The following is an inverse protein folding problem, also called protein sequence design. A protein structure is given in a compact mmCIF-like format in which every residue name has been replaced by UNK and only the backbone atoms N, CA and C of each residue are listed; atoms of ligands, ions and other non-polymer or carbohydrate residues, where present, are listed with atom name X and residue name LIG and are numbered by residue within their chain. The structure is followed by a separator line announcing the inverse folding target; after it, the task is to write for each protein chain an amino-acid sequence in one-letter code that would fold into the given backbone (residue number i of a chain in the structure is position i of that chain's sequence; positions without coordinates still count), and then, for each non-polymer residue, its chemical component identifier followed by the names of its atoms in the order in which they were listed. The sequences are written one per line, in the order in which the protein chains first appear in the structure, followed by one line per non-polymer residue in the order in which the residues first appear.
data_IF_337588742570
#
_entry.id   IF_337588742570
#
_cell.length_a   1.000
_cell.length_b   1.000
_cell.length_c   1.000
_cell.angle_alpha   90.00
_cell.angle_beta   90.00
_cell.angle_gamma   90.00
#
_symmetry.space_group_name_H-M   'P 1'
#
loop_
_entity.id
_entity.type
_entity.pdbx_description
1 polymer ?
#
# COMPACT_ATOMS: atom_id res chain seq x y z
N UNK A 1 22.04 52.89 31.49
CA UNK A 1 21.62 52.28 30.30
C UNK A 1 21.57 51.07 29.78
N UNK A 2 22.95 49.85 30.58
CA UNK A 2 23.12 48.85 30.07
C UNK A 2 22.12 47.79 30.15
N UNK A 3 21.52 48.05 31.45
CA UNK A 3 20.23 47.10 32.09
C UNK A 3 18.83 47.68 31.52
N UNK A 4 18.67 48.67 31.06
CA UNK A 4 17.70 48.86 29.81
C UNK A 4 17.33 48.55 28.47
N UNK A 5 18.55 48.00 27.50
CA UNK A 5 18.94 47.09 26.52
C UNK A 5 18.72 45.90 26.78
N UNK A 6 19.01 45.02 28.04
CA UNK A 6 19.37 43.67 28.38
C UNK A 6 17.82 43.49 28.38
N UNK A 7 16.75 44.27 28.92
CA UNK A 7 15.27 43.61 29.14
C UNK A 7 14.63 44.23 27.69
N UNK A 8 15.19 44.73 26.62
CA UNK A 8 14.55 45.10 25.88
C UNK A 8 15.14 43.79 25.10
N UNK A 9 16.31 43.32 24.93
CA UNK A 9 17.09 42.21 24.21
C UNK A 9 16.01 40.99 24.06
N UNK A 10 15.71 40.67 25.74
CA UNK A 10 15.09 39.92 26.33
C UNK A 10 13.61 39.63 25.93
N UNK A 11 12.74 40.85 25.87
CA UNK A 11 11.58 40.89 25.73
C UNK A 11 11.59 40.60 24.07
N UNK A 12 12.38 41.41 23.21
CA UNK A 12 12.46 40.73 21.58
C UNK A 12 12.73 39.19 21.11
N UNK A 13 13.49 38.24 22.17
CA UNK A 13 13.89 36.97 21.61
C UNK A 13 12.25 36.24 22.31
N UNK A 14 11.88 36.39 23.33
CA UNK A 14 10.00 36.10 23.75
C UNK A 14 8.75 36.39 22.54
N UNK A 15 9.08 36.98 21.81
CA UNK A 15 8.05 37.45 20.92
C UNK A 15 7.90 36.94 19.61
N UNK A 16 9.73 36.18 19.20
CA UNK A 16 10.05 35.20 18.17
C UNK A 16 9.80 33.45 18.42
N UNK A 17 8.97 33.13 19.67
CA UNK A 17 9.25 32.26 19.65
C UNK A 17 7.75 31.68 19.98
N UNK A 18 6.80 32.49 19.82
CA UNK A 18 4.87 32.13 20.02
C UNK A 18 4.55 32.24 18.80
N UNK A 19 5.60 31.88 17.51
CA UNK A 19 4.87 31.56 16.08
C UNK A 19 4.19 30.65 16.21
N UNK A 20 4.83 29.18 16.27
CA UNK A 20 4.23 27.80 15.74
C UNK A 20 2.63 27.00 16.57
N UNK A 21 2.31 27.67 17.47
CA UNK A 21 1.55 27.48 17.95
C UNK A 21 -0.63 26.94 17.92
N UNK A 22 -0.73 28.12 17.43
CA UNK A 22 -2.07 28.65 16.76
C UNK A 22 -2.74 27.89 15.47
N UNK A 23 -2.39 26.14 15.27
CA UNK A 23 -3.46 25.70 14.51
C UNK A 23 -4.53 24.74 15.44
N UNK A 24 -5.78 25.92 15.16
CA UNK A 24 -7.11 25.17 16.02
C UNK A 24 -7.19 23.99 15.13
N UNK A 25 -7.69 22.93 15.92
CA UNK A 25 -7.89 21.68 15.39
C UNK A 25 -9.22 22.08 14.93
N UNK A 26 -9.74 22.37 13.90
CA UNK A 26 -11.26 22.23 13.61
C UNK A 26 -11.81 21.09 13.26
N UNK A 27 -12.56 20.23 14.35
CA UNK A 27 -12.79 19.00 14.72
C UNK A 27 -14.39 19.43 13.05
N UNK A 28 -13.60 18.99 11.86
CA UNK A 28 -13.68 18.44 10.56
C UNK A 28 -13.88 17.21 10.62
N UNK A 29 -15.62 16.72 10.67
CA UNK A 29 -15.65 15.30 10.54
C UNK A 29 -15.47 15.10 8.68
N UNK A 30 -14.23 14.58 8.93
CA UNK A 30 -13.64 14.49 7.46
C UNK A 30 -14.42 12.60 7.29
N UNK A 31 -15.55 12.31 6.60
CA UNK A 31 -15.87 11.27 6.31
C UNK A 31 -14.93 9.98 6.12
N UNK A 32 -14.55 9.07 6.18
CA UNK A 32 -13.40 8.34 6.15
C UNK A 32 -13.22 7.74 4.84
N UNK A 33 -12.06 8.14 4.21
CA UNK A 33 -11.53 7.80 2.83
C UNK A 33 -12.41 6.62 2.18
N UNK A 34 -13.48 6.51 1.49
CA UNK A 34 -13.51 5.33 0.51
C UNK A 34 -12.09 4.79 -0.31
N UNK A 35 -11.75 3.57 0.02
CA UNK A 35 -10.61 3.08 -0.82
C UNK A 35 -11.31 1.48 -1.16
N UNK A 36 -11.02 2.11 -3.14
CA UNK A 36 -11.37 1.13 -3.55
C UNK A 36 -10.88 -0.41 -3.13
N UNK A 37 -11.87 -1.64 -3.51
CA UNK A 37 -10.85 -2.98 -3.06
C UNK A 37 -10.57 -4.17 -4.24
N UNK A 38 -9.84 -4.52 -3.86
CA UNK A 38 -9.66 -5.50 -5.55
C UNK A 38 -10.14 -6.45 -5.65
N UNK A 39 -10.17 -7.04 -7.26
CA UNK A 39 -11.14 -8.17 -7.68
C UNK A 39 -10.96 -9.21 -6.73
N UNK A 40 -12.32 -9.91 -6.26
CA UNK A 40 -11.96 -10.91 -5.52
C UNK A 40 -10.95 -12.30 -6.16
N UNK A 41 -11.06 -12.30 -7.16
CA UNK A 41 -10.66 -13.27 -8.16
C UNK A 41 -9.08 -13.26 -8.50
N UNK A 42 -8.52 -11.85 -7.99
CA UNK A 42 -7.26 -11.37 -7.25
C UNK A 42 -6.60 -12.35 -6.08
N UNK A 43 -7.47 -12.57 -5.32
CA UNK A 43 -7.07 -13.11 -4.01
C UNK A 43 -7.36 -14.57 -3.70
N UNK A 44 -8.36 -15.05 -4.87
CA UNK A 44 -8.49 -16.35 -4.91
C UNK A 44 -7.28 -17.16 -4.94
N UNK A 45 -6.97 -18.23 -3.70
CA UNK A 45 -5.84 -19.08 -3.71
C UNK A 45 -5.04 -19.86 -4.72
N UNK A 46 -3.94 -20.19 -5.22
CA UNK A 46 -3.22 -20.88 -5.77
C UNK A 46 -3.31 -22.47 -5.83
N UNK A 47 -3.57 -22.55 -6.66
CA UNK A 47 -4.11 -24.65 -6.45
C UNK A 47 -2.09 -24.69 -6.30
N UNK A 48 -2.20 -25.79 -5.63
CA UNK A 48 -0.53 -25.96 -5.16
C UNK A 48 -0.32 -27.25 -6.32
N UNK A 49 0.94 -27.52 -6.32
CA UNK A 49 1.85 -28.79 -7.44
C UNK A 49 0.42 -30.20 -7.15
N UNK A 50 0.51 -30.89 -8.58
CA UNK A 50 -0.77 -31.87 -8.54
C UNK A 50 0.53 -32.91 -7.86
N UNK A 51 -0.62 -33.71 -7.41
CA UNK A 51 -0.34 -34.81 -6.06
C UNK A 51 -0.06 -36.13 -7.37
N UNK A 52 1.30 -36.47 -7.20
CA UNK A 52 1.50 -37.64 -8.62
C UNK A 52 0.97 -38.75 -7.89
N UNK A 53 0.52 -39.68 -8.85
CA UNK A 53 -0.26 -40.83 -8.29
C UNK A 53 0.97 -41.98 -8.00
N UNK A 54 0.17 -42.76 -6.99
CA UNK A 54 0.93 -44.07 -6.71
C UNK A 54 1.53 -45.06 -7.96
N UNK A 55 2.79 -45.54 -8.01
CA UNK A 55 3.32 -46.42 -9.01
C UNK A 55 4.15 -45.71 -10.01
N UNK A 56 4.71 -46.24 -11.45
CA UNK A 56 5.66 -46.29 -12.16
C UNK A 56 4.63 -45.02 -12.91
N UNK A 57 5.51 -43.88 -13.20
CA UNK A 57 5.03 -42.52 -14.13
C UNK A 57 5.76 -43.09 -15.39
N UNK A 58 5.08 -43.29 -16.61
CA UNK A 58 5.25 -43.21 -17.79
C UNK A 58 5.60 -41.42 -18.08
N UNK A 59 6.66 -41.38 -19.05
CA UNK A 59 7.35 -40.15 -19.68
C UNK A 59 5.86 -39.52 -20.28
N UNK A 60 4.94 -40.02 -20.76
CA UNK A 60 3.77 -39.18 -21.15
C UNK A 60 3.00 -38.95 -19.98
N UNK A 61 3.25 -39.09 -18.93
CA UNK A 61 2.25 -39.18 -17.84
C UNK A 61 3.22 -37.80 -16.85
N UNK A 62 4.55 -37.65 -16.96
CA UNK A 62 5.14 -36.80 -16.64
C UNK A 62 5.29 -35.30 -17.25
N UNK A 63 5.21 -35.76 -18.58
CA UNK A 63 5.06 -34.13 -19.61
C UNK A 63 3.56 -33.78 -19.39
N UNK A 64 2.56 -34.34 -18.84
CA UNK A 64 1.12 -34.00 -18.57
C UNK A 64 0.76 -33.31 -18.09
N UNK A 65 1.74 -33.68 -16.75
CA UNK A 65 1.40 -33.51 -15.00
C UNK A 65 2.73 -31.86 -15.09
N UNK A 66 3.29 -32.10 -15.87
CA UNK A 66 4.32 -30.26 -16.14
C UNK A 66 3.88 -29.35 -16.61
N UNK A 67 2.78 -29.72 -17.78
CA UNK A 67 2.34 -29.18 -18.75
C UNK A 67 1.14 -28.15 -17.88
N UNK A 68 0.44 -28.97 -16.86
CA UNK A 68 -1.03 -28.79 -16.10
C UNK A 68 -0.11 -27.87 -15.19
N UNK A 69 0.69 -28.54 -14.48
CA UNK A 69 0.95 -27.52 -13.11
C UNK A 69 1.96 -25.94 -13.75
N UNK A 70 2.32 -25.87 -14.58
CA UNK A 70 2.82 -24.83 -15.22
C UNK A 70 2.09 -23.87 -15.49
N UNK A 71 0.90 -24.26 -16.76
CA UNK A 71 -0.38 -24.08 -16.66
C UNK A 71 -0.88 -22.58 -15.49
N UNK A 72 -0.76 -23.96 -14.28
CA UNK A 72 -1.27 -23.21 -13.21
C UNK A 72 -0.63 -22.11 -12.56
N UNK A 73 0.70 -22.30 -12.24
CA UNK A 73 1.68 -21.79 -11.58
C UNK A 73 1.44 -19.92 -12.63
N UNK A 74 1.39 -20.27 -14.07
CA UNK A 74 1.57 -18.71 -14.43
C UNK A 74 0.07 -18.33 -14.74
N UNK A 75 -1.14 -18.97 -14.03
CA UNK A 75 -2.26 -18.16 -13.97
C UNK A 75 -2.51 -17.69 -12.62
N UNK A 76 -1.93 -18.30 -11.48
CA UNK A 76 -1.42 -18.16 -10.60
C UNK A 76 -0.41 -16.74 -10.60
N UNK A 77 0.22 -16.28 -10.69
CA UNK A 77 1.22 -15.36 -11.24
C UNK A 77 0.89 -14.58 -11.85
N UNK A 78 -0.23 -14.36 -13.05
CA UNK A 78 -0.86 -13.47 -13.48
C UNK A 78 -1.93 -12.62 -12.19
N UNK A 79 -2.24 -13.75 -11.39
CA UNK A 79 -3.73 -13.16 -10.40
C UNK A 79 -2.98 -12.29 -9.96
N UNK A 80 -1.98 -12.34 -9.43
CA UNK A 80 -1.03 -11.60 -8.17
C UNK A 80 -0.32 -10.62 -8.43
N UNK A 81 0.27 -10.67 -10.15
CA UNK A 81 0.57 -9.31 -10.80
C UNK A 81 -0.46 -8.26 -11.01
N UNK A 82 -1.42 -8.78 -10.89
CA UNK A 82 -2.77 -7.85 -11.03
C UNK A 82 -2.96 -7.10 -9.46
N UNK A 83 -3.27 -8.09 -8.84
CA UNK A 83 -3.26 -7.68 -7.35
C UNK A 83 -2.26 -6.76 -7.00
N UNK A 84 -0.74 -7.47 -7.02
CA UNK A 84 0.12 -5.99 -7.04
C UNK A 84 -0.15 -4.67 -7.86
N UNK A 85 -0.48 -4.93 -8.90
CA UNK A 85 -0.48 -3.97 -10.17
C UNK A 85 -2.01 -2.61 -9.18
N UNK A 86 -2.99 -3.47 -8.71
CA UNK A 86 -4.16 -2.62 -8.39
C UNK A 86 -3.74 -1.79 -6.88
N UNK A 87 -3.03 -2.14 -6.31
CA UNK A 87 -2.26 -1.64 -4.69
C UNK A 87 -1.31 -0.20 -5.10
N UNK A 88 -0.48 -0.91 -5.99
CA UNK A 88 0.42 0.09 -6.36
C UNK A 88 0.10 1.50 -7.47
N UNK A 89 -1.02 1.51 -8.42
CA UNK A 89 -2.02 2.62 -8.63
C UNK A 89 -3.00 3.50 -7.54
N UNK A 90 -3.58 2.15 -6.78
CA UNK A 90 -4.32 2.81 -5.87
C UNK A 90 -3.46 3.59 -4.97
N UNK A 91 -2.36 3.70 -4.34
CA UNK A 91 -1.09 4.31 -3.29
C UNK A 91 -0.59 5.34 -4.50
N UNK A 92 -0.09 4.94 -5.52
CA UNK A 92 0.26 6.68 -6.42
C UNK A 92 -1.12 7.37 -6.25
N UNK A 93 -2.20 6.91 -6.66
CA UNK A 93 -3.42 7.92 -6.60
C UNK A 93 -3.39 8.73 -5.37
N UNK A 94 -3.21 7.95 -4.35
CA UNK A 94 -3.80 8.71 -2.57
C UNK A 94 -2.59 9.53 -2.82
N UNK A 95 -0.90 9.47 -3.12
CA UNK A 95 0.16 10.24 -3.04
C UNK A 95 0.65 11.35 -4.15
N UNK A 96 -0.39 11.10 -4.91
CA UNK A 96 -0.75 12.17 -5.79
C UNK A 96 -2.06 13.12 -5.35
N UNK A 97 -3.05 13.22 -4.34
CA UNK A 97 -3.84 13.73 -3.99
C UNK A 97 -5.31 13.56 -5.48
N UNK A 98 -5.21 12.49 -5.80
CA UNK A 98 -6.39 12.36 -7.06
C UNK A 98 -7.74 11.46 -6.05
N UNK A 99 -7.24 10.77 -5.21
CA UNK A 99 -8.28 10.48 -4.93
C UNK A 99 -9.50 11.27 -3.79
N UNK A 100 -10.60 11.33 -4.97
CA UNK A 100 -11.75 12.20 -3.83
C UNK A 100 -12.32 13.83 -5.04
N UNK A 101 -12.08 13.15 -6.41
CA UNK A 101 -12.93 14.26 -7.38
C UNK A 101 -14.24 13.32 -7.76
#
# INVERSE_FOLDING_TARGET
MKRTLTLIAIGLLCLTAAGCASTQSIKVAVPPPFLAQPNHNALTLCIGPVRLPKGELTQRDVERFWIADRKELLSCGRRFKLLRDFYQERDAAIVGGKVGQ
#
